data_IF_397699992223
#
_entry.id   IF_397699992223
#
_cell.length_a   1.000
_cell.length_b   1.000
_cell.length_c   1.000
_cell.angle_alpha   90.00
_cell.angle_beta   90.00
_cell.angle_gamma   90.00
#
_symmetry.space_group_name_H-M   'P 1'
#
loop_
_entity.id
_entity.type
_entity.pdbx_description
1 polymer ?
#
# COMPACT_ATOMS: atom_id res chain seq x y z
N UNK A 1 0.56 -9.80 21.55
CA UNK A 1 -0.10 -9.67 22.44
C UNK A 1 0.16 -9.77 23.59
N UNK A 2 0.77 -10.08 24.51
CA UNK A 2 1.29 -9.77 26.02
C UNK A 2 1.99 -8.04 26.25
N UNK A 3 2.20 -7.19 25.31
CA UNK A 3 2.57 -5.87 25.08
C UNK A 3 1.11 -5.27 25.35
N UNK A 4 0.39 -5.68 24.11
CA UNK A 4 -0.27 -4.92 24.18
C UNK A 4 -1.41 -5.10 25.37
N UNK A 5 -1.55 -5.96 25.67
CA UNK A 5 -2.62 -6.56 26.97
C UNK A 5 -2.14 -5.80 28.14
N UNK A 6 -0.99 -5.55 28.37
CA UNK A 6 -0.45 -5.40 29.67
C UNK A 6 -0.60 -3.42 29.15
N UNK A 7 -0.37 -2.83 28.00
CA UNK A 7 -0.54 -1.34 27.64
C UNK A 7 -1.81 -1.02 27.94
N UNK A 8 -2.74 -1.65 27.50
CA UNK A 8 -4.46 -2.01 27.64
C UNK A 8 -5.20 -2.13 29.47
N UNK A 9 -4.29 -2.93 30.07
CA UNK A 9 -4.47 -3.20 31.16
C UNK A 9 -4.11 -2.55 32.32
N UNK A 10 -2.96 -1.82 32.02
CA UNK A 10 -2.59 -0.53 32.48
C UNK A 10 -3.10 0.82 32.22
N UNK A 11 -4.18 0.80 31.84
CA UNK A 11 -5.17 2.35 31.49
C UNK A 11 -4.99 2.79 30.47
N UNK A 12 -4.05 2.08 29.25
CA UNK A 12 -3.38 3.29 28.28
C UNK A 12 -4.19 3.19 27.35
N UNK A 13 -4.48 4.55 27.09
CA UNK A 13 -5.27 5.64 25.92
C UNK A 13 -5.18 6.30 24.97
N UNK A 14 -5.04 6.09 23.65
CA UNK A 14 -5.13 7.00 22.90
C UNK A 14 -5.13 8.27 22.86
N UNK A 15 -4.63 9.07 23.08
CA UNK A 15 -4.55 10.71 23.40
C UNK A 15 -4.89 11.54 21.90
N UNK A 16 -4.59 10.91 20.90
CA UNK A 16 -5.46 11.71 19.03
C UNK A 16 -5.73 10.46 18.30
N UNK A 17 -6.11 10.81 17.31
CA UNK A 17 -6.84 10.25 16.34
C UNK A 17 -6.07 9.02 15.91
N UNK A 18 -6.02 8.03 16.15
CA UNK A 18 -5.11 6.25 15.49
C UNK A 18 -6.11 5.76 15.60
N UNK A 19 -5.83 4.67 13.91
CA UNK A 19 -6.32 3.95 13.27
C UNK A 19 -5.21 2.51 12.97
N UNK A 20 -5.87 1.24 12.48
CA UNK A 20 -4.67 0.59 12.51
C UNK A 20 -4.53 0.36 10.70
N UNK A 21 -3.21 -0.85 10.78
CA UNK A 21 -2.82 -1.21 9.65
C UNK A 21 -3.68 -1.94 9.19
N UNK A 22 -3.33 -3.04 8.22
CA UNK A 22 -3.98 -3.93 8.11
C UNK A 22 -4.37 -5.14 9.08
N UNK A 23 -5.10 -5.50 8.86
CA UNK A 23 -5.19 -7.51 10.22
C UNK A 23 -4.61 -8.28 8.93
N UNK A 24 -4.24 -9.22 9.65
CA UNK A 24 -3.44 -10.45 9.14
C UNK A 24 -4.69 -11.17 8.56
N UNK A 25 -6.46 -10.64 8.69
CA UNK A 25 -7.77 -10.96 7.81
C UNK A 25 -8.58 -10.62 7.95
N UNK A 26 -9.53 -11.30 6.94
CA UNK A 26 -10.62 -10.04 7.08
C UNK A 26 -11.60 -10.16 8.56
N UNK A 27 -11.41 -9.19 9.28
CA UNK A 27 -12.49 -9.21 10.29
C UNK A 27 -13.61 -9.60 10.40
N UNK A 28 -14.08 -9.97 9.66
CA UNK A 28 -15.88 -10.09 9.80
C UNK A 28 -15.71 -11.44 8.75
N UNK A 29 -15.37 -11.56 7.63
CA UNK A 29 -15.45 -12.82 6.91
C UNK A 29 -13.64 -13.58 6.69
N UNK A 30 -13.42 -13.54 7.48
CA UNK A 30 -11.57 -14.57 7.68
C UNK A 30 -12.26 -16.04 7.08
N UNK A 31 -13.30 -16.98 7.64
CA UNK A 31 -13.59 -17.63 6.74
C UNK A 31 -13.70 -18.25 5.67
N UNK A 32 -14.15 -17.08 4.88
CA UNK A 32 -14.07 -17.25 3.27
C UNK A 32 -12.95 -17.23 2.52
N UNK A 33 -12.04 -16.45 3.69
CA UNK A 33 -10.49 -16.62 3.29
C UNK A 33 -9.67 -17.63 3.38
N UNK A 34 -10.64 -18.69 4.44
CA UNK A 34 -9.52 -20.17 4.50
C UNK A 34 -8.63 -19.51 5.94
N UNK A 35 -8.97 -18.77 6.57
CA UNK A 35 -8.03 -18.31 7.80
C UNK A 35 -8.46 -19.31 8.59
N UNK A 36 -7.14 -19.87 9.57
CA UNK A 36 -7.51 -20.64 10.64
C UNK A 36 -8.01 -20.13 11.59
N UNK A 37 -9.33 -21.01 12.57
CA UNK A 37 -9.55 -20.46 13.85
C UNK A 37 -8.98 -19.99 14.79
N UNK A 38 -7.56 -20.61 14.78
CA UNK A 38 -7.04 -19.89 15.95
C UNK A 38 -6.42 -18.75 15.90
N UNK A 39 -5.68 -18.58 14.83
CA UNK A 39 -5.27 -17.32 14.29
C UNK A 39 -6.00 -16.33 14.31
N UNK A 40 -7.26 -16.81 13.72
CA UNK A 40 -8.35 -15.75 13.92
C UNK A 40 -9.00 -15.42 15.54
N UNK A 41 -9.13 -16.03 16.31
CA UNK A 41 -8.86 -15.84 17.66
C UNK A 41 -7.94 -14.91 18.19
N UNK A 42 -6.83 -15.12 18.17
CA UNK A 42 -5.53 -14.15 18.64
C UNK A 42 -5.24 -12.80 17.74
N UNK A 43 -5.79 -13.01 16.12
CA UNK A 43 -6.56 -11.75 16.07
C UNK A 43 -7.51 -10.90 16.36
N UNK A 44 -8.33 -11.21 16.98
CA UNK A 44 -9.34 -10.60 17.88
C UNK A 44 -8.87 -9.97 18.79
N UNK A 45 -8.51 -10.96 19.83
CA UNK A 45 -7.44 -10.20 20.93
C UNK A 45 -7.06 -9.25 20.71
N UNK A 46 -6.03 -9.63 19.67
CA UNK A 46 -5.05 -7.93 19.26
C UNK A 46 -5.85 -6.63 18.90
N UNK A 47 -7.07 -7.18 18.15
CA UNK A 47 -7.96 -5.91 17.93
C UNK A 47 -8.86 -5.40 19.17
N UNK A 48 -9.27 -6.22 19.97
CA UNK A 48 -9.83 -5.98 21.30
C UNK A 48 -8.66 -5.03 22.07
N UNK A 49 -7.62 -5.44 22.20
CA UNK A 49 -6.69 -4.89 23.10
C UNK A 49 -6.40 -3.38 22.27
N UNK A 50 -6.53 -3.07 21.37
CA UNK A 50 -6.42 -1.78 20.26
C UNK A 50 -7.61 -1.58 20.86
N UNK A 51 -8.99 -1.88 20.64
CA UNK A 51 -10.07 -1.08 21.09
C UNK A 51 -10.57 -0.58 22.59
N UNK A 52 -10.01 -1.51 23.24
CA UNK A 52 -9.67 -1.00 24.90
C UNK A 52 -8.81 0.30 25.26
N UNK A 53 -8.17 0.71 24.06
CA UNK A 53 -6.80 1.92 24.72
C UNK A 53 -8.04 2.80 23.79
N UNK A 54 -8.87 2.66 23.11
CA UNK A 54 -9.89 4.00 22.55
C UNK A 54 -9.49 4.00 20.97
N UNK A 55 -8.05 3.26 20.24
CA UNK A 55 -7.95 3.63 18.95
C UNK A 55 -9.49 2.69 18.31
N UNK A 56 -9.45 3.46 16.48
CA UNK A 56 -10.04 3.34 16.10
C UNK A 56 -9.52 2.17 15.22
N UNK A 57 -10.43 0.46 15.31
CA UNK A 57 -10.41 -0.46 14.72
C UNK A 57 -10.34 -0.50 12.87
N UNK A 58 -10.58 0.40 12.55
CA UNK A 58 -10.54 0.41 11.40
C UNK A 58 -8.85 -0.34 10.98
N UNK A 59 -8.89 -1.17 9.95
CA UNK A 59 -7.60 -1.87 9.41
C UNK A 59 -6.92 -1.24 8.36
N UNK A 60 -6.41 -0.89 7.59
CA UNK A 60 -5.80 -0.43 6.52
C UNK A 60 -4.44 0.07 6.41
N UNK A 61 -3.90 -0.05 5.08
CA UNK A 61 -2.75 0.36 4.40
C UNK A 61 -3.24 1.96 4.25
N UNK A 62 -4.02 2.53 3.39
CA UNK A 62 -4.82 3.49 2.98
C UNK A 62 -5.18 4.36 4.26
N UNK A 63 -4.93 4.96 4.90
CA UNK A 63 -5.88 5.36 6.56
C UNK A 63 -6.73 6.80 5.81
N UNK A 64 -5.93 7.75 4.49
CA UNK A 64 -6.35 8.69 4.00
C UNK A 64 -7.56 8.31 3.14
N UNK A 65 -7.76 7.20 3.18
CA UNK A 65 -9.40 6.87 1.95
C UNK A 65 -10.37 6.98 3.05
N UNK A 66 -10.10 6.76 4.10
CA UNK A 66 -11.40 6.42 4.88
C UNK A 66 -11.25 7.79 6.46
N UNK A 67 -11.21 9.02 6.01
CA UNK A 67 -10.88 10.27 6.87
C UNK A 67 -9.42 10.44 7.98
N UNK A 68 -8.76 9.43 8.19
CA UNK A 68 -7.29 9.68 8.81
C UNK A 68 -6.73 10.60 7.95
N UNK A 69 -6.64 11.46 7.58
CA UNK A 69 -6.38 12.55 6.60
C UNK A 69 -5.88 14.18 7.45
N UNK A 70 -4.35 13.44 7.06
CA UNK A 70 -4.00 15.02 8.21
C UNK A 70 -3.57 16.15 7.19
N UNK A 71 -3.43 17.64 7.98
CA UNK A 71 -3.59 18.19 6.92
C UNK A 71 -2.14 19.03 6.84
N UNK A 72 -1.39 19.64 5.70
CA UNK A 72 -0.36 20.29 5.34
C UNK A 72 0.47 20.51 6.54
N UNK A 73 1.71 19.92 6.17
CA UNK A 73 2.46 20.59 7.59
C UNK A 73 2.81 19.32 8.97
N UNK A 74 0.97 18.96 9.18
CA UNK A 74 0.96 18.19 10.05
C UNK A 74 2.08 17.42 10.95
N UNK A 75 2.33 16.70 12.28
CA UNK A 75 3.29 16.47 12.71
C UNK A 75 2.41 14.96 13.00
N UNK A 76 2.82 13.61 12.50
CA UNK A 76 1.90 12.00 12.95
C UNK A 76 2.89 11.55 13.21
N UNK A 77 2.73 10.33 13.41
CA UNK A 77 3.60 8.82 13.52
C UNK A 77 2.61 7.55 13.04
N UNK A 78 3.07 7.63 11.96
CA UNK A 78 2.75 6.47 10.77
C UNK A 78 3.37 4.88 10.65
N UNK A 79 2.94 3.76 11.16
CA UNK A 79 3.69 2.52 11.18
C UNK A 79 4.01 1.89 9.39
N UNK A 80 2.83 2.23 8.53
CA UNK A 80 2.98 1.54 7.21
C UNK A 80 3.74 2.41 6.20
N UNK A 81 4.99 1.79 5.84
CA UNK A 81 5.75 2.37 4.73
C UNK A 81 5.16 2.86 3.79
N UNK A 82 4.22 2.42 2.83
CA UNK A 82 3.39 3.00 2.05
C UNK A 82 2.78 4.23 2.30
N UNK A 83 2.10 4.29 3.67
CA UNK A 83 1.05 5.38 4.01
C UNK A 83 1.94 6.50 4.67
N UNK A 84 3.12 5.97 5.12
CA UNK A 84 4.06 7.42 5.40
C UNK A 84 4.87 8.06 4.67
N UNK A 85 5.28 7.06 3.43
CA UNK A 85 5.88 7.89 1.79
C UNK A 85 4.25 8.48 1.17
N UNK A 86 3.61 8.91 1.49
CA UNK A 86 1.74 9.18 1.05
C UNK A 86 1.92 10.21 1.73
N UNK A 87 1.91 10.38 2.98
CA UNK A 87 1.92 11.31 4.06
C UNK A 87 2.69 12.41 3.62
N UNK A 88 4.23 12.16 3.57
CA UNK A 88 5.24 12.90 4.03
C UNK A 88 4.92 13.73 1.88
N UNK A 89 4.90 13.27 1.08
CA UNK A 89 4.98 13.41 -0.29
C UNK A 89 3.57 14.40 -0.51
N UNK A 90 3.04 13.14 -0.62
CA UNK A 90 1.28 13.61 -1.47
C UNK A 90 0.73 14.95 -0.55
N UNK A 91 0.50 14.53 0.84
CA UNK A 91 -0.50 15.33 1.94
C UNK A 91 0.33 16.22 2.30
N UNK A 92 1.92 16.49 2.44
CA UNK A 92 3.12 17.31 3.01
C UNK A 92 2.65 17.13 4.03
N UNK A 93 2.15 15.84 5.17
CA UNK A 93 2.45 16.04 6.57
C UNK A 93 3.98 15.38 6.70
N UNK A 94 4.09 15.09 7.86
CA UNK A 94 5.80 14.89 8.97
C UNK A 94 5.28 13.66 9.42
N UNK A 95 6.40 12.67 9.67
CA UNK A 95 6.29 11.29 9.98
C UNK A 95 7.46 10.95 9.67
N UNK A 96 8.33 10.21 10.58
CA UNK A 96 9.46 8.87 10.33
C UNK A 96 8.60 7.96 9.47
N UNK A 97 9.55 6.58 9.64
CA UNK A 97 9.13 5.73 9.30
C UNK A 97 9.35 4.81 10.85
N UNK A 98 7.79 5.21 11.40
CA UNK A 98 7.43 4.72 12.63
C UNK A 98 7.27 3.27 12.53
N UNK A 99 8.01 2.25 13.62
CA UNK A 99 7.37 0.96 14.21
C UNK A 99 6.69 0.98 14.78
N UNK A 100 5.83 -0.41 15.27
CA UNK A 100 4.45 -0.28 15.46
C UNK A 100 4.57 0.13 16.78
N UNK A 101 5.67 -0.40 18.07
CA UNK A 101 6.03 0.40 19.75
C UNK A 101 5.70 1.70 19.41
N UNK A 102 6.77 2.07 18.93
CA UNK A 102 6.54 3.68 18.89
C UNK A 102 5.36 4.51 18.26
N UNK A 103 4.91 3.85 16.85
CA UNK A 103 3.54 4.32 16.72
C UNK A 103 2.88 4.25 17.62
N UNK A 104 2.41 3.66 18.72
CA UNK A 104 1.51 3.03 19.85
C UNK A 104 1.89 4.36 20.87
N UNK A 105 2.97 4.28 21.17
CA UNK A 105 3.49 5.16 21.89
C UNK A 105 3.18 6.43 21.74
N UNK A 106 3.59 7.19 20.37
CA UNK A 106 2.53 8.78 20.13
C UNK A 106 1.23 8.16 20.27
N UNK A 107 0.35 7.53 19.70
CA UNK A 107 -0.78 7.28 19.79
C UNK A 107 -1.12 7.68 21.61
N UNK A 108 -0.70 7.02 22.73
CA UNK A 108 -0.92 6.98 24.00
C UNK A 108 -0.30 8.52 24.66
N UNK A 109 0.57 8.82 24.07
CA UNK A 109 1.35 10.37 24.79
C UNK A 109 0.93 11.15 24.12
N UNK A 110 0.32 11.09 22.98
CA UNK A 110 -0.41 12.83 22.34
C UNK A 110 1.11 13.33 20.96
N UNK A 111 2.45 12.44 21.57
CA UNK A 111 3.53 12.83 20.88
C UNK A 111 4.69 11.77 20.15
N UNK A 112 5.50 12.48 19.49
CA UNK A 112 6.15 12.18 18.49
C UNK A 112 7.49 12.66 18.49
N UNK A 113 8.90 11.53 18.91
CA UNK A 113 10.22 12.50 18.92
C UNK A 113 10.40 13.86 17.67
N UNK A 114 10.83 15.10 17.78
CA UNK A 114 11.36 16.08 16.74
C UNK A 114 12.70 15.49 15.97
N UNK A 115 13.06 14.66 15.19
CA UNK A 115 14.08 14.43 14.53
C UNK A 115 13.44 13.46 12.62
N UNK A 116 14.42 13.56 12.01
CA UNK A 116 14.27 13.18 10.54
C UNK A 116 13.69 13.57 10.32
N UNK A 117 12.94 13.42 9.31
CA UNK A 117 11.45 13.88 8.38
C UNK A 117 10.58 14.54 9.00
N UNK A 118 10.64 15.01 9.95
CA UNK A 118 10.17 15.92 11.47
C UNK A 118 10.39 17.85 11.04
N UNK A 119 11.90 17.67 10.91
CA UNK A 119 12.79 18.68 10.28
C UNK A 119 12.90 18.89 8.26
N UNK A 120 12.36 20.32 8.47
CA UNK A 120 12.72 20.69 7.20
C UNK A 120 14.14 20.85 6.09
N UNK A 121 14.95 20.59 7.25
CA UNK A 121 16.52 20.34 6.50
C UNK A 121 16.84 19.13 5.84
N UNK A 122 16.00 18.02 6.53
CA UNK A 122 16.17 16.74 6.21
C UNK A 122 14.97 16.09 5.27
N UNK A 123 14.00 16.77 4.60
CA UNK A 123 12.93 16.92 3.69
C UNK A 123 13.26 17.67 2.63
N UNK A 124 14.61 18.30 2.10
CA UNK A 124 16.10 18.91 1.00
C UNK A 124 15.99 17.87 -0.07
N UNK A 125 15.63 18.02 -1.57
CA UNK A 125 15.44 16.74 -2.11
C UNK A 125 17.55 16.71 -2.70
N UNK A 126 17.73 15.48 -3.03
CA UNK A 126 19.00 15.54 -3.17
C UNK A 126 19.65 14.55 -4.58
N UNK A 127 18.39 14.70 -5.46
CA UNK A 127 18.76 13.85 -6.57
C UNK A 127 17.90 14.46 -7.63
N UNK A 128 17.76 15.09 -8.92
CA UNK A 128 16.72 15.04 -9.90
C UNK A 128 16.50 13.89 -10.53
N UNK A 129 15.45 13.49 -10.63
CA UNK A 129 14.87 12.34 -11.73
C UNK A 129 14.17 12.75 -12.88
N UNK A 130 14.77 12.84 -13.98
CA UNK A 130 13.52 13.06 -15.14
C UNK A 130 12.92 11.76 -15.97
N UNK A 131 11.78 11.97 -15.67
CA UNK A 131 11.08 10.67 -15.96
C UNK A 131 10.52 10.90 -17.76
N UNK A 132 10.89 10.05 -18.23
CA UNK A 132 10.66 10.16 -19.89
C UNK A 132 10.23 9.27 -20.47
N UNK A 133 9.77 8.11 -19.72
CA UNK A 133 8.74 7.25 -19.94
C UNK A 133 7.06 7.81 -19.68
N UNK A 134 6.17 7.24 -20.97
CA UNK A 134 4.96 7.23 -20.42
C UNK A 134 4.46 6.09 -19.38
N UNK A 135 3.39 7.39 -18.65
CA UNK A 135 3.20 5.97 -17.77
C UNK A 135 1.33 6.59 -17.37
N UNK A 136 0.56 5.53 -18.18
CA UNK A 136 -0.36 5.45 -17.91
C UNK A 136 -1.44 4.68 -17.04
N UNK A 137 -0.72 3.86 -15.95
CA UNK A 137 -1.74 3.46 -14.74
C UNK A 137 -1.10 3.22 -13.60
N UNK A 138 -1.45 2.28 -12.62
CA UNK A 138 -0.99 2.45 -11.03
C UNK A 138 0.10 1.06 -11.01
N UNK A 139 0.77 0.24 -12.37
CA UNK A 139 1.21 -0.53 -12.68
C UNK A 139 2.37 0.02 -13.22
N UNK A 140 2.37 1.29 -14.03
CA UNK A 140 3.10 2.00 -14.35
C UNK A 140 3.78 2.64 -13.31
N UNK A 141 3.06 3.20 -12.57
CA UNK A 141 3.70 4.08 -11.26
C UNK A 141 4.48 3.20 -10.01
N UNK A 142 3.96 1.87 -10.35
CA UNK A 142 5.00 0.61 -9.15
C UNK A 142 6.22 0.60 -9.80
N UNK A 143 5.95 0.58 -11.50
CA UNK A 143 7.22 0.10 -11.94
C UNK A 143 8.05 1.02 -11.71
N UNK A 144 8.23 2.19 -11.92
CA UNK A 144 8.17 3.68 -11.99
C UNK A 144 9.01 3.65 -10.42
N UNK A 145 8.48 3.13 -9.67
CA UNK A 145 8.74 3.37 -7.85
C UNK A 145 9.96 2.03 -8.11
N UNK A 146 10.07 0.49 -8.77
CA UNK A 146 11.09 0.01 -8.27
C UNK A 146 12.15 0.06 -9.00
N UNK A 147 12.10 0.88 -10.41
CA UNK A 147 13.07 1.29 -11.00
C UNK A 147 14.33 2.61 -10.34
N UNK A 148 13.60 3.67 -10.00
CA UNK A 148 13.82 4.43 -9.49
C UNK A 148 14.35 3.96 -8.09
N UNK A 149 13.44 3.42 -6.90
CA UNK A 149 14.02 2.16 -5.77
C UNK A 149 15.41 1.43 -6.19
N UNK A 150 15.84 1.33 -7.06
CA UNK A 150 16.76 -0.04 -7.45
C UNK A 150 18.33 0.95 -7.76
N UNK A 151 17.37 1.88 -8.40
CA UNK A 151 18.52 3.11 -9.16
C UNK A 151 18.65 3.74 -7.59
N UNK A 152 18.29 3.98 -6.65
CA UNK A 152 18.59 5.04 -5.62
C UNK A 152 19.69 3.67 -4.52
N UNK A 153 18.80 2.80 -4.07
CA UNK A 153 19.85 2.17 -3.77
C UNK A 153 21.23 1.23 -4.04
N UNK A 154 21.25 1.07 -5.52
CA UNK A 154 22.65 1.25 -5.86
C UNK A 154 23.65 2.44 -5.68
N UNK A 155 23.14 3.79 -5.37
CA UNK A 155 24.07 4.73 -4.67
C UNK A 155 24.53 4.53 -3.49
N UNK A 156 25.86 5.15 -2.94
CA UNK A 156 25.91 5.39 -1.50
C UNK A 156 25.53 6.15 -0.49
N UNK A 157 24.31 6.88 -1.05
CA UNK A 157 23.65 7.63 0.01
C UNK A 157 22.27 7.70 -0.39
N UNK A 158 21.30 7.75 0.39
CA UNK A 158 19.27 7.54 0.16
C UNK A 158 19.00 9.09 -0.27
N UNK A 159 19.64 9.60 -1.91
CA UNK A 159 19.19 10.85 -1.93
C UNK A 159 17.12 10.91 -1.70
N UNK A 160 16.32 11.91 -1.44
CA UNK A 160 15.30 12.06 -1.47
C UNK A 160 15.12 12.77 -3.37
N UNK A 161 14.53 12.24 -3.98
CA UNK A 161 14.20 12.20 -5.33
C UNK A 161 13.50 13.53 -5.21
N UNK A 162 13.96 14.54 -6.26
CA UNK A 162 12.96 15.51 -6.77
C UNK A 162 12.61 15.37 -8.32
N UNK A 163 11.50 14.11 -8.63
CA UNK A 163 10.58 13.79 -10.07
C UNK A 163 10.18 14.84 -10.91
N UNK A 164 10.86 14.78 -12.22
CA UNK A 164 10.20 15.44 -13.48
C UNK A 164 10.02 15.10 -13.77
N UNK A 165 9.07 15.77 -15.62
CA UNK A 165 8.48 14.88 -16.82
C UNK A 165 6.88 14.29 -16.11
N UNK A 166 6.52 14.33 -15.07
CA UNK A 166 5.05 13.49 -14.89
C UNK A 166 3.77 14.65 -14.88
N UNK A 167 3.48 14.87 -15.65
CA UNK A 167 2.43 15.91 -16.17
C UNK A 167 1.33 16.09 -14.68
N UNK A 168 0.67 14.93 -14.73
CA UNK A 168 -0.38 14.42 -13.46
C UNK A 168 -0.32 13.28 -13.11
N UNK A 169 -0.04 13.42 -11.67
CA UNK A 169 -0.85 11.77 -11.00
C UNK A 169 -2.35 11.36 -10.78
N UNK A 170 -2.81 10.28 -10.35
CA UNK A 170 -4.19 10.23 -9.26
C UNK A 170 -3.96 9.59 -8.02
N UNK A 171 -4.25 9.99 -7.02
CA UNK A 171 -4.53 9.21 -6.26
C UNK A 171 -4.39 7.91 -5.80
N UNK A 172 -4.71 7.15 -6.79
CA UNK A 172 -4.25 5.64 -7.02
C UNK A 172 -2.95 5.47 -7.77
N UNK A 173 -2.54 6.20 -8.81
CA UNK A 173 -1.56 6.09 -9.07
C UNK A 173 -0.33 6.54 -8.00
N UNK A 174 -0.41 7.69 -6.99
CA UNK A 174 0.41 7.91 -6.31
C UNK A 174 0.56 7.06 -4.81
N UNK A 175 -0.61 6.63 -4.84
CA UNK A 175 -0.65 5.17 -3.71
C UNK A 175 0.21 3.88 -4.37
N UNK A 176 0.53 3.47 -5.60
CA UNK A 176 0.90 2.62 -6.57
C UNK A 176 2.31 2.97 -5.84
N UNK A 177 2.64 4.08 -6.30
CA UNK A 177 3.85 4.40 -6.76
C UNK A 177 4.82 4.60 -5.13
N UNK A 178 4.15 4.93 -4.17
CA UNK A 178 4.47 5.33 -2.22
C UNK A 178 4.91 3.83 -2.37
N UNK A 179 4.10 3.17 -2.34
CA UNK A 179 4.56 1.71 -1.92
C UNK A 179 5.23 1.06 -2.57
N UNK A 180 5.37 0.95 -4.08
CA UNK A 180 6.81 0.47 -4.76
C UNK A 180 7.84 1.20 -4.19
N UNK A 181 7.82 2.46 -4.50
CA UNK A 181 9.09 3.58 -3.49
C UNK A 181 9.39 2.96 -2.48
N UNK A 182 8.55 2.39 -1.15
CA UNK A 182 8.99 2.69 -0.02
C UNK A 182 9.49 1.18 0.29
N UNK A 183 8.82 0.26 -0.43
CA UNK A 183 9.46 -1.01 -0.80
C UNK A 183 10.71 -1.44 -0.98
N UNK A 184 11.28 -0.73 -2.52
CA UNK A 184 12.60 -1.35 -3.38
C UNK A 184 13.12 0.30 -3.32
N UNK A 185 13.33 1.47 -2.56
CA UNK A 185 14.63 2.40 -2.37
C UNK A 185 14.17 2.51 -0.86
N UNK A 186 12.93 1.92 0.50
CA UNK A 186 13.52 2.24 0.89
C UNK A 186 13.15 3.57 2.07
N UNK A 187 12.71 4.55 0.90
CA UNK A 187 12.15 5.61 1.41
C UNK A 187 10.98 5.98 1.54
N UNK A 188 10.64 7.49 2.35
CA UNK A 188 9.62 7.56 2.91
C UNK A 188 9.09 9.09 2.39
N UNK A 189 10.00 9.32 1.45
CA UNK A 189 9.78 10.66 0.80
C UNK A 189 10.16 10.87 0.07
N UNK A 190 9.31 11.98 -1.48
CA UNK A 190 9.95 12.30 -2.63
C UNK A 190 9.44 13.59 -2.79
N UNK A 191 9.36 14.46 -3.82
CA UNK A 191 9.22 15.61 -4.36
C UNK A 191 8.74 15.29 -5.99
N UNK A 192 7.47 15.40 -6.28
CA UNK A 192 7.38 15.67 -7.47
C UNK A 192 6.48 17.00 -8.49
N UNK A 193 7.38 17.66 -9.09
CA UNK A 193 7.49 18.69 -9.20
C UNK A 193 5.88 19.29 -10.13
N UNK A 194 4.84 19.93 -9.54
CA UNK A 194 3.67 20.56 -9.46
C UNK A 194 2.49 19.40 -9.30
N UNK A 195 2.92 18.53 -8.52
CA UNK A 195 2.16 17.35 -7.99
C UNK A 195 2.19 17.57 -6.22
N UNK A 196 3.38 17.39 -5.88
CA UNK A 196 3.36 17.02 -4.12
C UNK A 196 3.80 19.02 -3.62
N UNK A 197 2.79 19.08 -2.67
CA UNK A 197 2.81 20.37 -2.22
C UNK A 197 3.95 20.78 -1.91
N UNK A 198 5.38 20.11 -1.69
CA UNK A 198 6.43 20.48 -0.81
C UNK A 198 7.42 20.89 -2.45
N UNK A 199 7.53 20.51 -3.96
CA UNK A 199 8.00 20.49 -4.41
C UNK A 199 8.40 21.91 -5.06
N UNK A 200 7.77 22.95 -4.93
CA UNK A 200 8.12 23.92 -4.74
C UNK A 200 8.90 25.12 -4.11
N UNK A 201 8.87 24.05 -2.67
CA UNK A 201 9.87 25.10 -1.84
C UNK A 201 11.29 24.61 -1.92
N UNK A 202 12.15 24.12 -3.03
CA UNK A 202 13.21 23.06 -3.58
C UNK A 202 13.17 23.44 -4.42
N UNK A 203 14.11 23.67 -4.97
CA UNK A 203 15.13 24.11 -6.41
C UNK A 203 15.60 22.41 -6.87
N UNK A 204 14.92 22.04 -7.86
CA UNK A 204 16.14 20.82 -8.38
C UNK A 204 17.52 20.20 -8.34
N UNK A 205 18.10 19.38 -7.84
CA UNK A 205 19.10 19.28 -7.44
C UNK A 205 19.99 19.03 -8.83
N UNK A 206 20.98 19.71 -9.14
CA UNK A 206 22.42 19.72 -10.21
C UNK A 206 22.26 17.75 -10.39
N UNK A 207 22.86 17.01 -9.03
CA UNK A 207 22.62 15.88 -9.54
C UNK A 207 21.54 15.20 -10.09
N UNK A 208 21.69 14.60 -11.24
CA UNK A 208 20.41 13.78 -12.06
C UNK A 208 20.48 12.71 -12.34
N UNK A 209 19.54 12.00 -12.77
CA UNK A 209 19.49 11.12 -13.44
C UNK A 209 18.21 10.85 -14.55
N UNK A 210 18.10 10.05 -15.54
CA UNK A 210 16.40 9.67 -16.52
C UNK A 210 16.50 8.22 -16.32
N UNK A 211 15.51 7.90 -15.95
CA UNK A 211 14.11 6.79 -16.01
C UNK A 211 13.45 7.30 -17.27
N UNK A 212 13.83 6.75 -18.58
CA UNK A 212 13.08 6.12 -19.65
C UNK A 212 12.53 4.88 -19.85
N UNK A 213 11.83 4.71 -20.72
CA UNK A 213 11.14 3.71 -21.10
C UNK A 213 11.97 1.68 -20.93
N UNK A 214 13.30 1.65 -21.17
CA UNK A 214 14.46 0.94 -20.94
C UNK A 214 14.34 0.53 -19.54
N UNK A 215 14.31 1.43 -18.77
CA UNK A 215 14.61 1.31 -17.43
C UNK A 215 13.26 0.75 -16.58
N UNK A 216 11.97 1.01 -17.15
CA UNK A 216 10.14 0.97 -16.99
C UNK A 216 10.19 -0.86 -17.35
N UNK A 217 10.68 -0.98 -18.86
CA UNK A 217 10.58 -2.47 -19.02
C UNK A 217 11.73 -3.33 -18.50
N UNK A 218 12.85 -2.92 -17.72
CA UNK A 218 13.54 -3.57 -16.61
C UNK A 218 12.83 -4.10 -15.72
N UNK A 219 12.40 -2.81 -15.09
CA UNK A 219 11.31 -3.09 -13.46
C UNK A 219 9.82 -3.98 -13.70
N UNK A 220 9.70 -3.70 -15.04
CA UNK A 220 8.23 -4.69 -15.32
C UNK A 220 9.21 -6.16 -15.48
N UNK A 221 9.96 -6.48 -15.82
CA UNK A 221 10.44 -8.17 -16.34
C UNK A 221 10.95 -8.41 -14.85
N UNK A 222 11.64 -7.93 -13.96
CA UNK A 222 11.93 -7.66 -12.70
C UNK A 222 10.85 -8.30 -12.26
N UNK A 223 9.91 -7.95 -11.81
CA UNK A 223 8.47 -8.68 -11.48
C UNK A 223 7.65 -9.71 -11.88
N UNK A 224 8.16 -9.98 -13.11
CA UNK A 224 7.22 -11.01 -13.61
C UNK A 224 8.42 -12.23 -13.42
N UNK A 225 8.09 -12.96 -12.35
CA UNK A 225 9.08 -13.99 -12.37
C UNK A 225 7.84 -15.15 -12.90
N UNK A 226 7.15 -15.27 -13.23
CA UNK A 226 5.96 -16.85 -14.09
C UNK A 226 6.19 -17.44 -15.40
N UNK A 227 6.82 -18.52 -15.09
CA UNK A 227 7.05 -18.88 -15.94
C UNK A 227 6.12 -19.24 -17.64
N UNK A 228 6.42 -19.16 -19.02
CA UNK A 228 5.62 -19.04 -19.79
C UNK A 228 4.74 -20.39 -19.77
N UNK A 229 4.99 -21.38 -18.98
CA UNK A 229 4.04 -22.45 -19.20
C UNK A 229 3.42 -22.82 -17.65
N UNK A 230 3.15 -21.49 -16.95
CA UNK A 230 2.44 -21.88 -15.71
C UNK A 230 1.35 -21.42 -15.36
N UNK A 231 0.54 -21.91 -14.55
CA UNK A 231 -0.69 -21.42 -14.20
C UNK A 231 -0.89 -20.68 -13.04
N UNK A 232 -1.73 -19.59 -13.24
CA UNK A 232 -2.03 -18.48 -11.93
C UNK A 232 -3.17 -19.23 -11.53
N UNK A 233 -2.90 -19.32 -10.14
CA UNK A 233 -3.80 -19.89 -8.95
C UNK A 233 -4.58 -18.70 -8.28
N UNK A 234 -3.66 -17.51 -8.28
CA UNK A 234 -4.61 -16.35 -7.08
C UNK A 234 -4.03 -15.72 -7.62
N UNK A 235 -5.00 -14.30 -7.68
CA UNK A 235 -5.52 -13.18 -8.66
C UNK A 235 -5.80 -11.88 -7.80
N UNK A 236 -5.01 -11.15 -7.33
CA UNK A 236 -5.23 -10.23 -6.10
C UNK A 236 -4.98 -9.01 -6.82
N UNK A 237 -6.26 -8.25 -6.18
CA UNK A 237 -5.73 -6.31 -6.60
C UNK A 237 -6.48 -5.74 -5.28
N UNK A 238 -5.43 -4.35 -5.17
CA UNK A 238 -5.61 -4.25 -3.73
C UNK A 238 -4.23 -3.94 -2.73
N UNK A 239 -3.61 -3.73 -3.40
CA UNK A 239 -2.05 -3.60 -2.59
C UNK A 239 -1.17 -2.50 -2.95
N UNK A 240 -1.57 -1.31 -3.03
CA UNK A 240 -2.46 -1.15 -1.18
C UNK A 240 -3.71 -1.01 -1.45
N UNK A 241 -4.92 -1.28 -0.36
CA UNK A 241 -5.76 -1.42 -0.75
C UNK A 241 -6.87 -0.39 -1.34
N UNK A 242 -8.23 -0.82 -2.51
CA UNK A 242 -8.69 -0.23 -3.36
C UNK A 242 -9.41 0.69 -2.68
N UNK A 243 -9.12 1.80 -3.50
CA UNK A 243 -10.28 3.19 -3.53
C UNK A 243 -11.58 2.67 -4.01
N UNK A 244 -12.73 3.47 -4.00
CA UNK A 244 -13.92 3.09 -4.13
C UNK A 244 -14.25 3.67 -5.75
N UNK A 245 -12.98 3.82 -6.43
CA UNK A 245 -13.17 4.32 -7.75
C UNK A 245 -12.77 2.90 -8.46
N UNK A 246 -11.68 2.18 -7.85
CA UNK A 246 -10.88 1.04 -8.34
C UNK A 246 -11.86 -0.16 -8.29
N UNK A 247 -12.89 0.15 -7.38
CA UNK A 247 -13.42 -0.97 -7.11
C UNK A 247 -14.73 -0.87 -7.89
N UNK A 248 -15.24 0.21 -8.12
CA UNK A 248 -16.31 0.22 -9.31
C UNK A 248 -15.90 -0.30 -10.41
N UNK A 249 -14.41 0.02 -10.65
CA UNK A 249 -13.51 -0.38 -12.07
C UNK A 249 -13.61 -2.01 -12.07
N UNK A 250 -13.43 -2.39 -10.97
CA UNK A 250 -13.64 -3.72 -11.06
C UNK A 250 -14.89 -4.70 -10.90
N UNK A 251 -15.64 -3.58 -10.75
CA UNK A 251 -17.43 -4.15 -10.50
C UNK A 251 -18.08 -4.28 -11.54
N UNK A 252 -17.57 -2.79 -12.96
CA UNK A 252 -18.40 -2.68 -14.18
C UNK A 252 -17.21 -4.00 -15.32
N UNK A 253 -16.23 -4.26 -15.09
CA UNK A 253 -15.37 -5.40 -15.37
C UNK A 253 -16.14 -6.64 -15.46
N UNK A 254 -16.40 -6.60 -13.87
CA UNK A 254 -17.10 -8.44 -14.06
C UNK A 254 -18.23 -8.57 -13.93
N UNK A 255 -19.81 -7.21 -14.60
CA UNK A 255 -20.49 -7.18 -14.80
C UNK A 255 -21.33 -8.50 -15.50
N UNK A 256 -21.77 -9.68 -15.24
CA UNK A 256 -22.24 -10.41 -16.08
C UNK A 256 -21.25 -11.40 -16.18
N UNK A 257 -20.18 -11.51 -15.78
CA UNK A 257 -19.05 -12.42 -16.00
C UNK A 257 -18.52 -13.20 -14.88
N UNK A 258 -17.62 -14.27 -15.00
CA UNK A 258 -17.99 -15.06 -13.49
C UNK A 258 -16.28 -15.57 -13.89
N UNK A 259 -15.37 -15.08 -12.89
CA UNK A 259 -13.90 -15.65 -12.66
C UNK A 259 -13.58 -17.18 -11.99
N UNK A 260 -12.55 -17.47 -12.97
CA UNK A 260 -12.42 -19.05 -12.74
C UNK A 260 -11.29 -19.65 -11.77
N UNK A 261 -10.55 -18.36 -11.31
CA UNK A 261 -9.37 -18.50 -10.31
C UNK A 261 -9.64 -17.79 -9.21
N UNK A 262 -8.94 -18.21 -7.82
CA UNK A 262 -8.86 -17.26 -6.41
C UNK A 262 -8.74 -16.02 -6.85
N UNK A 263 -9.95 -14.97 -6.42
CA UNK A 263 -9.34 -13.93 -7.18
C UNK A 263 -10.16 -12.97 -5.68
N UNK A 264 -9.49 -12.27 -4.85
CA UNK A 264 -9.10 -11.41 -3.54
C UNK A 264 -8.96 -9.84 -4.22
N UNK A 265 -10.23 -9.20 -3.75
CA UNK A 265 -10.62 -7.92 -4.04
C UNK A 265 -10.41 -6.94 -2.46
N UNK A 266 -9.16 -6.31 -2.47
CA UNK A 266 -8.93 -6.27 -0.77
C UNK A 266 -8.89 -4.86 -0.74
N UNK A 267 -9.33 -4.22 0.22
CA UNK A 267 -9.92 -2.87 0.90
C UNK A 267 -10.03 -2.74 1.91
N UNK A 268 -10.49 -1.27 2.74
CA UNK A 268 -10.81 -1.10 4.07
C UNK A 268 -12.57 -1.30 4.33
N UNK A 269 -12.80 -1.45 5.18
CA UNK A 269 -13.95 -1.90 5.86
C UNK A 269 -14.97 -0.42 5.30
N UNK A 270 -14.82 0.92 5.79
CA UNK A 270 -15.78 1.98 5.12
C UNK A 270 -15.16 1.88 3.72
N UNK A 271 -14.41 1.70 2.81
CA UNK A 271 -14.58 1.94 1.42
C UNK A 271 -15.77 0.54 1.18
N UNK A 272 -15.30 -0.37 1.53
CA UNK A 272 -16.35 -1.42 1.34
C UNK A 272 -17.76 -1.82 1.54
N UNK A 273 -17.84 -0.91 2.50
CA UNK A 273 -19.21 -0.04 2.86
C UNK A 273 -20.01 1.03 2.13
N UNK A 274 -19.37 1.73 1.20
CA UNK A 274 -19.17 2.50 -0.03
C UNK A 274 -20.11 1.82 -1.05
N UNK A 275 -19.34 0.89 -1.43
CA UNK A 275 -19.53 -0.17 -2.75
C UNK A 275 -20.58 -1.21 -2.07
N UNK A 276 -20.95 -1.45 -0.98
CA UNK A 276 -22.01 -1.98 -0.98
C UNK A 276 -23.32 -1.07 -1.33
N UNK A 277 -23.66 -0.14 -0.92
CA UNK A 277 -24.22 0.86 -1.05
C UNK A 277 -24.52 0.83 -2.27
N UNK A 278 -23.42 1.54 -3.24
CA UNK A 278 -23.14 1.38 -4.41
C UNK A 278 -23.67 0.40 -5.31
N UNK A 279 -23.98 -1.47 -4.70
CA UNK A 279 -24.20 -2.14 -5.44
C UNK A 279 -22.69 -3.26 -6.01
N UNK A 280 -21.61 -2.46 -6.08
CA UNK A 280 -20.53 -2.79 -6.98
C UNK A 280 -19.87 -4.24 -6.39
N UNK A 281 -20.40 -4.41 -4.80
CA UNK A 281 -20.08 -5.34 -3.95
C UNK A 281 -20.77 -6.51 -4.71
N UNK A 282 -22.13 -6.84 -4.80
CA UNK A 282 -22.85 -7.70 -5.51
C UNK A 282 -22.42 -8.06 -6.55
N UNK A 283 -22.09 -7.23 -7.34
CA UNK A 283 -21.64 -7.45 -8.67
C UNK A 283 -20.04 -7.98 -8.78
N UNK A 284 -19.40 -7.85 -8.07
CA UNK A 284 -18.15 -8.82 -7.46
C UNK A 284 -18.08 -9.88 -7.23
N UNK A 285 -18.96 -10.07 -5.88
CA UNK A 285 -19.14 -11.25 -5.29
C UNK A 285 -20.13 -11.99 -6.62
N UNK A 286 -20.85 -11.91 -7.10
CA UNK A 286 -21.85 -12.73 -7.95
C UNK A 286 -20.49 -12.76 -9.39
N UNK A 287 -19.83 -12.32 -9.55
CA UNK A 287 -18.94 -13.32 -10.47
C UNK A 287 -17.75 -13.84 -9.70
N UNK A 288 -18.00 -14.14 -8.37
CA UNK A 288 -17.28 -15.09 -8.22
C UNK A 288 -16.20 -14.56 -6.92
N UNK A 289 -15.33 -13.81 -7.30
CA UNK A 289 -15.01 -12.68 -6.38
C UNK A 289 -14.65 -12.58 -5.02
N UNK A 290 -13.59 -12.82 -4.32
CA UNK A 290 -13.80 -12.42 -3.08
C UNK A 290 -13.42 -11.61 -2.03
N UNK A 291 -14.06 -10.69 -1.22
CA UNK A 291 -13.38 -9.50 -0.64
C UNK A 291 -12.72 -9.61 0.17
N UNK A 292 -11.42 -9.57 0.51
CA UNK A 292 -10.82 -9.63 1.94
C UNK A 292 -10.15 -8.33 2.10
N UNK A 293 -11.00 -7.89 2.77
CA UNK A 293 -11.62 -6.36 3.93
C UNK A 293 -10.79 -6.27 4.64
N UNK A 294 -10.08 -5.31 4.92
CA UNK A 294 -9.03 -5.02 6.53
C UNK A 294 -8.22 -5.81 6.38
N UNK A 295 -7.73 -6.58 5.21
CA UNK A 295 -6.42 -6.86 4.96
C UNK A 295 -5.78 -7.13 3.51
N UNK A 296 -4.72 -8.10 3.65
CA UNK A 296 -4.49 -8.12 1.89
C UNK A 296 -3.47 -9.67 1.65
N UNK A 297 -2.81 -9.50 0.77
CA UNK A 297 -2.20 -10.77 0.33
C UNK A 297 -0.83 -11.13 0.81
N UNK A 298 -0.41 -10.01 1.27
CA UNK A 298 1.05 -9.48 1.86
C UNK A 298 0.69 -10.10 3.64
N UNK A 299 -0.55 -9.46 4.17
CA UNK A 299 0.15 -9.82 5.86
C UNK A 299 -0.76 -11.05 5.84
N UNK A 300 -1.53 -11.43 5.25
CA UNK A 300 -2.43 -12.60 5.47
C UNK A 300 -1.54 -13.96 5.58
N UNK A 301 -1.90 -14.95 6.49
CA UNK A 301 -1.14 -15.94 6.72
C UNK A 301 -1.46 -16.96 5.75
N UNK A 302 -0.76 -16.61 4.18
CA UNK A 302 -1.25 -17.56 2.83
C UNK A 302 0.16 -18.44 2.37
N UNK A 303 1.19 -18.64 3.30
CA UNK A 303 2.20 -19.65 2.57
C UNK A 303 1.95 -20.82 2.45
N UNK A 304 2.27 -20.90 1.19
CA UNK A 304 1.89 -22.27 0.69
C UNK A 304 0.85 -22.62 -0.10
N UNK A 305 -0.12 -21.92 0.23
CA UNK A 305 -1.63 -21.79 -0.22
C UNK A 305 -1.79 -21.62 -2.31
N UNK A 306 -0.98 -20.54 -2.60
CA UNK A 306 -0.81 -20.49 -3.58
C UNK A 306 0.57 -20.49 -4.60
N UNK A 307 0.67 -21.43 -5.76
CA UNK A 307 1.70 -21.11 -6.03
C UNK A 307 2.13 -20.26 -7.25
N UNK A 308 1.33 -19.29 -7.53
CA UNK A 308 1.25 -18.20 -8.63
C UNK A 308 0.61 -16.88 -8.76
N UNK A 309 0.96 -15.52 -8.37
CA UNK A 309 0.14 -14.22 -7.61
C UNK A 309 0.22 -13.64 -9.33
N UNK A 310 -1.05 -13.39 -9.65
CA UNK A 310 -1.13 -12.25 -10.85
C UNK A 310 -1.57 -11.06 -9.88
N UNK A 311 -1.34 -9.62 -10.13
CA UNK A 311 -1.72 -8.26 -9.24
C UNK A 311 -0.97 -7.68 -10.38
N UNK A 312 -1.32 -5.94 -9.97
CA UNK A 312 -0.99 -4.59 -10.84
C UNK A 312 -0.46 -3.82 -9.33
N UNK A 313 0.43 -4.79 -8.53
CA UNK A 313 0.75 -4.26 -7.47
C UNK A 313 2.61 -4.48 -7.37
N UNK A 314 3.49 -3.95 -7.87
CA UNK A 314 4.98 -4.43 -7.38
C UNK A 314 4.60 -5.00 -5.92
N UNK A 315 4.47 -4.17 -4.74
CA UNK A 315 5.22 -4.39 -3.47
C UNK A 315 4.32 -6.06 -3.06
N UNK A 316 3.37 -6.07 -3.67
CA UNK A 316 2.49 -7.79 -3.46
C UNK A 316 3.35 -8.86 -4.38
N UNK A 317 4.10 -8.25 -5.49
CA UNK A 317 4.99 -9.02 -6.07
C UNK A 317 6.11 -9.34 -5.22
N UNK A 318 6.88 -7.87 -4.47
CA UNK A 318 7.75 -8.26 -3.85
C UNK A 318 8.11 -9.78 -2.46
N UNK A 319 6.63 -9.08 -1.56
CA UNK A 319 6.29 -9.90 -0.67
C UNK A 319 5.52 -11.26 -1.00
N UNK A 320 5.05 -11.69 -2.41
CA UNK A 320 4.78 -12.63 -2.81
C UNK A 320 6.08 -13.63 -3.02
N UNK A 321 6.88 -13.28 -3.77
CA UNK A 321 8.29 -14.15 -3.74
C UNK A 321 8.76 -14.57 -2.58
N UNK A 322 9.24 -13.44 -2.05
CA UNK A 322 9.53 -13.16 -0.60
C UNK A 322 9.76 -14.08 0.71
N UNK A 323 8.32 -13.92 0.68
CA UNK A 323 7.21 -14.53 2.31
C UNK A 323 6.48 -15.57 2.02
N UNK A 324 5.98 -15.74 0.40
CA UNK A 324 5.31 -16.79 0.02
C UNK A 324 5.79 -18.04 -0.39
N UNK A 325 6.67 -17.46 -1.31
CA UNK A 325 7.55 -18.13 -2.55
C UNK A 325 6.86 -18.44 -3.22
N UNK A 326 5.71 -17.41 -3.59
CA UNK A 326 5.17 -18.13 -4.77
C UNK A 326 5.74 -17.38 -6.28
N UNK A 327 5.52 -17.47 -7.22
CA UNK A 327 6.15 -16.97 -8.64
C UNK A 327 4.69 -15.87 -9.07
N UNK A 328 5.22 -14.41 -9.74
CA UNK A 328 4.37 -13.76 -9.87
C UNK A 328 4.60 -12.92 -11.37
N UNK A 329 3.42 -12.35 -11.81
CA UNK A 329 2.64 -12.06 -12.75
C UNK A 329 2.69 -10.44 -12.76
N UNK A 330 2.89 -9.61 -12.80
CA UNK A 330 2.85 -8.09 -12.87
C UNK A 330 2.23 -7.85 -14.28
N UNK A 331 0.84 -7.41 -14.23
CA UNK A 331 -0.01 -7.14 -15.14
C UNK A 331 -0.45 -5.74 -14.85
N UNK A 332 -1.15 -5.27 -16.25
CA UNK A 332 -2.09 -3.74 -15.96
C UNK A 332 -3.40 -4.09 -15.26
N UNK A 333 -3.67 -3.24 -14.43
CA UNK A 333 -5.14 -3.65 -13.97
C UNK A 333 -6.01 -4.29 -14.45
N UNK A 334 -6.45 -3.82 -15.13
CA UNK A 334 -7.32 -4.35 -16.09
C UNK A 334 -7.15 -6.08 -16.77
N UNK A 335 -5.80 -6.34 -16.86
CA UNK A 335 -5.57 -7.43 -17.52
C UNK A 335 -5.27 -8.49 -16.12
N UNK A 336 -4.99 -8.11 -15.18
CA UNK A 336 -5.26 -9.30 -13.59
C UNK A 336 -7.06 -9.34 -13.82
N UNK A 337 -8.05 -8.39 -13.88
CA UNK A 337 -9.36 -9.01 -13.86
C UNK A 337 -9.48 -9.72 -15.02
N UNK A 338 -9.17 -10.07 -16.17
CA UNK A 338 -9.15 -10.74 -17.25
C UNK A 338 -8.46 -12.01 -17.24
N UNK A 339 -7.32 -11.85 -16.10
CA UNK A 339 -6.64 -13.54 -15.90
C UNK A 339 -7.18 -14.04 -14.97
N UNK A 340 -7.85 -13.44 -14.11
CA UNK A 340 -9.17 -14.22 -13.08
C UNK A 340 -10.25 -15.06 -13.90
N UNK A 341 -10.56 -14.31 -14.96
CA UNK A 341 -11.45 -14.85 -15.92
C UNK A 341 -11.32 -16.26 -17.00
N UNK A 342 -9.80 -16.31 -16.80
CA UNK A 342 -9.52 -17.16 -17.83
C UNK A 342 -9.34 -18.49 -17.74
#
# INVERSE_FOLDING_TARGET
LEFLSEMAAGGGKARVLTTLNPAGMDIENWQALGIDPEFARQQARVIAAYAKMGIVTTCSCTPYLFGNLPHYGEHIAWAESSAVCYANSVLGARTNREGGPSALAAALTGRTPRYGLHLDENRRPGLTVQVEADLSDTRDFGALGVALGKAIESRKSKAIPYICGIPAASVDQLKSFCASLATYGGLAMFHMRGITPESDLYPAPDESLVIGTGALAAANRSLNLFPATGEVDFVSLGCPHLSLTEIQRVAERLDGRKVRKTFWITTSRPVKRLADQMGYTALIESAGAIFAVDTCCVVAPIKGRFKALATDSAKACYYAAAKNGSQTRFLPFDEVIEEALR
#
